data_IF_794209252840
#
_entry.id   IF_794209252840
#
_cell.length_a   1.000
_cell.length_b   1.000
_cell.length_c   1.000
_cell.angle_alpha   90.00
_cell.angle_beta   90.00
_cell.angle_gamma   90.00
#
_symmetry.space_group_name_H-M   'P 1'
#
loop_
_entity.id
_entity.type
_entity.pdbx_description
1 polymer ?
#
# COMPACT_ATOMS: atom_id res chain seq x y z
N UNK A 1 -4.89 1.82 16.11
CA UNK A 1 -3.70 1.20 15.58
C UNK A 1 -3.96 -0.04 15.28
N UNK A 2 -4.06 -1.05 16.72
CA UNK A 2 -4.08 -2.06 17.01
C UNK A 2 -5.35 -3.37 16.41
N UNK A 3 -6.30 -2.29 16.49
CA UNK A 3 -7.10 -3.25 15.77
C UNK A 3 -7.41 -3.06 14.35
N UNK A 4 -7.11 -2.27 13.69
CA UNK A 4 -6.71 -2.50 12.72
C UNK A 4 -5.36 -3.15 11.59
N UNK A 5 -4.56 -3.09 12.75
CA UNK A 5 -3.20 -3.83 12.47
C UNK A 5 -3.46 -5.40 12.27
N UNK A 6 -4.73 -5.66 13.41
CA UNK A 6 -5.19 -7.04 13.74
C UNK A 6 -6.29 -7.28 12.73
N UNK A 7 -7.19 -6.81 12.31
CA UNK A 7 -7.72 -6.73 11.09
C UNK A 7 -7.11 -7.11 9.70
N UNK A 8 -6.14 -6.32 9.28
CA UNK A 8 -5.17 -6.82 8.25
C UNK A 8 -4.39 -7.71 8.43
N UNK A 9 -4.13 -8.01 9.40
CA UNK A 9 -3.12 -9.66 9.75
C UNK A 9 -4.31 -10.50 9.75
N UNK A 10 -5.72 -10.37 9.81
CA UNK A 10 -6.57 -11.63 10.30
C UNK A 10 -6.94 -12.61 9.38
N UNK A 11 -6.51 -12.00 7.60
CA UNK A 11 -6.44 -12.20 6.27
C UNK A 11 -5.29 -12.17 5.73
N UNK A 12 -4.74 -13.76 5.82
CA UNK A 12 -3.37 -14.26 5.23
C UNK A 12 -2.57 -13.37 4.24
N UNK A 13 -3.58 -13.26 2.59
CA UNK A 13 -3.63 -12.70 1.80
C UNK A 13 -3.50 -11.03 1.52
N UNK A 14 -4.32 -10.44 3.26
CA UNK A 14 -4.54 -8.75 2.92
C UNK A 14 -3.12 -7.94 2.88
N UNK A 15 -2.32 -8.57 3.69
CA UNK A 15 -0.95 -7.52 3.71
C UNK A 15 -0.42 -7.48 2.39
N UNK A 16 -0.02 -8.45 1.40
CA UNK A 16 0.46 -8.12 0.50
C UNK A 16 -0.21 -7.66 -0.90
N UNK A 17 -1.62 -8.30 -0.68
CA UNK A 17 -2.63 -7.64 -1.57
C UNK A 17 -2.45 -6.14 -1.40
N UNK A 18 -2.64 -5.68 -0.73
CA UNK A 18 -2.77 -4.11 -0.52
C UNK A 18 -1.49 -3.44 -0.62
N UNK A 19 -0.02 -4.15 0.16
CA UNK A 19 1.28 -3.60 -0.91
C UNK A 19 1.37 -3.82 -2.22
N UNK A 20 1.36 -4.95 -2.62
CA UNK A 20 1.32 -5.13 -4.36
C UNK A 20 0.45 -4.48 -5.35
N UNK A 21 -0.40 -4.43 -4.10
CA UNK A 21 -1.57 -3.76 -5.57
C UNK A 21 -1.70 -2.29 -5.28
N UNK A 22 -0.76 -1.31 -4.32
CA UNK A 22 -1.09 -0.50 -4.04
C UNK A 22 0.04 0.06 -5.12
N UNK A 23 1.63 -0.68 -4.82
CA UNK A 23 2.67 -0.23 -6.03
C UNK A 23 2.70 -0.60 -7.34
N UNK A 24 1.57 -1.56 -7.44
CA UNK A 24 1.02 -1.48 -9.18
C UNK A 24 0.07 -0.85 -10.09
N UNK A 25 -0.96 -0.04 -9.02
CA UNK A 25 -1.81 0.74 -9.46
C UNK A 25 -0.84 2.25 -9.31
N UNK A 26 -0.07 2.46 -8.76
CA UNK A 26 0.76 3.63 -8.81
C UNK A 26 1.70 3.83 -9.96
N UNK A 27 2.21 2.71 -10.21
CA UNK A 27 3.33 2.44 -11.07
C UNK A 27 2.58 2.63 -12.40
N UNK A 28 1.05 2.03 -12.54
CA UNK A 28 0.58 1.85 -13.62
C UNK A 28 0.23 3.56 -14.09
N UNK A 29 -0.28 4.31 -13.04
CA UNK A 29 -0.91 5.46 -13.50
C UNK A 29 0.49 6.56 -13.59
N UNK A 30 1.49 6.06 -12.67
CA UNK A 30 2.74 6.86 -13.05
C UNK A 30 3.60 6.48 -14.73
N UNK A 31 3.05 5.14 -15.08
CA UNK A 31 3.40 4.97 -16.24
C UNK A 31 2.75 5.89 -17.27
N UNK A 32 1.13 5.67 -17.42
CA UNK A 32 0.32 6.27 -18.23
C UNK A 32 0.58 7.77 -18.26
N UNK A 33 0.64 8.09 -17.15
CA UNK A 33 1.14 9.85 -16.96
C UNK A 33 2.14 10.29 -17.73
N UNK A 34 3.51 9.38 -17.90
CA UNK A 34 4.39 9.65 -18.68
C UNK A 34 3.97 9.67 -20.04
N UNK A 35 3.45 8.44 -20.78
CA UNK A 35 3.02 7.78 -21.82
C UNK A 35 2.08 8.59 -22.74
N UNK A 36 1.38 8.83 -22.36
CA UNK A 36 0.00 9.63 -22.80
C UNK A 36 -0.30 11.18 -22.22
N UNK A 37 0.59 11.44 -21.34
CA UNK A 37 -0.07 12.57 -20.84
C UNK A 37 -1.90 12.65 -19.64
N UNK A 38 -2.23 11.58 -19.47
CA UNK A 38 -3.20 11.42 -18.76
C UNK A 38 -3.48 10.85 -17.26
N UNK A 39 -3.85 11.39 -16.33
CA UNK A 39 -4.35 10.73 -15.29
C UNK A 39 -5.27 9.54 -15.30
N UNK A 40 -5.11 8.10 -15.05
CA UNK A 40 -5.51 6.85 -15.07
C UNK A 40 -6.33 6.61 -13.27
N UNK A 41 -5.67 7.69 -12.72
CA UNK A 41 -6.33 7.85 -11.25
C UNK A 41 -6.13 8.90 -11.07
N UNK A 42 -7.65 9.51 -10.53
CA UNK A 42 -8.22 10.68 -10.25
C UNK A 42 -7.74 11.19 -8.26
N UNK A 43 -7.26 12.07 -8.35
CA UNK A 43 -7.29 12.57 -6.84
C UNK A 43 -7.69 11.68 -5.62
N UNK A 44 -8.74 11.56 -5.72
CA UNK A 44 -9.77 10.73 -5.23
C UNK A 44 -9.19 9.34 -4.97
N UNK A 45 -8.92 8.66 -5.91
CA UNK A 45 -8.33 7.37 -5.97
C UNK A 45 -6.42 7.29 -5.62
N UNK A 46 -6.16 7.94 -6.16
CA UNK A 46 -4.55 7.98 -5.85
C UNK A 46 -4.55 8.54 -4.46
N UNK A 47 -5.03 9.50 -4.01
CA UNK A 47 -5.07 9.44 -1.91
C UNK A 47 -4.96 8.44 -1.43
N UNK A 48 -6.01 7.85 -1.21
CA UNK A 48 -5.98 6.46 -0.79
C UNK A 48 -5.52 5.27 -0.90
N UNK A 49 -4.64 5.45 -2.31
CA UNK A 49 -3.49 4.73 -2.45
C UNK A 49 -2.31 4.79 -1.96
N UNK A 50 -1.82 6.16 -1.77
CA UNK A 50 -0.94 6.27 -1.46
C UNK A 50 -0.81 6.19 0.11
N UNK A 51 -2.12 6.29 0.39
CA UNK A 51 -2.13 6.05 2.54
C UNK A 51 -1.83 5.07 2.41
N UNK A 52 -2.31 4.10 1.66
CA UNK A 52 -2.68 2.07 2.45
C UNK A 52 -1.43 1.82 1.85
N UNK A 53 -0.52 2.45 0.74
CA UNK A 53 1.07 1.95 0.30
C UNK A 53 1.98 2.11 1.68
N UNK A 54 1.96 3.82 2.18
CA UNK A 54 2.34 4.09 3.17
C UNK A 54 2.20 3.68 4.91
N UNK A 55 0.96 2.50 4.93
CA UNK A 55 -0.22 1.91 6.15
C UNK A 55 1.11 0.66 6.00
N UNK A 56 0.83 0.21 4.95
CA UNK A 56 1.41 -1.06 4.35
C UNK A 56 2.84 -1.13 4.80
N UNK A 57 3.92 -0.07 4.08
CA UNK A 57 5.03 -0.31 4.32
C UNK A 57 5.59 0.01 6.04
N UNK A 58 4.64 0.97 6.42
CA UNK A 58 4.99 1.34 8.08
C UNK A 58 4.70 -0.11 8.71
N UNK A 59 3.77 -1.00 8.27
CA UNK A 59 3.42 -2.15 9.32
C UNK A 59 4.52 -2.56 8.90
N UNK A 60 4.84 -3.03 7.57
CA UNK A 60 5.89 -4.23 7.16
C UNK A 60 7.31 -3.49 8.11
N UNK A 61 7.77 -2.58 8.22
CA UNK A 61 8.92 -1.95 8.84
C UNK A 61 8.80 -2.30 10.30
N UNK A 62 7.99 -1.88 11.07
CA UNK A 62 7.59 -2.32 12.16
C UNK A 62 7.13 -3.98 12.48
N UNK A 63 6.99 -4.57 11.78
CA UNK A 63 7.08 -6.01 12.22
C UNK A 63 8.16 -6.90 11.96
N UNK A 64 9.15 -6.11 11.10
CA UNK A 64 11.17 -6.68 10.83
C UNK A 64 11.48 -5.93 12.18
N UNK A 65 11.51 -4.70 12.71
CA UNK A 65 11.97 -3.96 13.73
C UNK A 65 11.24 -5.41 14.89
N UNK A 66 10.38 -5.28 15.08
CA UNK A 66 9.77 -6.20 16.42
C UNK A 66 10.72 -7.93 16.15
N UNK A 67 10.81 -8.13 14.99
CA UNK A 67 11.46 -9.65 14.97
C UNK A 67 12.68 -9.63 15.23
N UNK A 68 13.65 -8.43 15.02
CA UNK A 68 14.72 -8.41 15.24
C UNK A 68 15.07 -7.86 17.09
N UNK A 69 13.95 -7.54 17.73
CA UNK A 69 14.01 -7.39 18.91
C UNK A 69 13.43 -8.11 19.57
N UNK A 70 13.50 -9.91 19.04
CA UNK A 70 12.94 -10.98 19.97
C UNK A 70 14.38 -11.37 19.74
#
# INVERSE_FOLDING_TARGET
>A
MQKLENFIYSVKYLPPILYFGSVALLGYDIYYDLTNEIEFLNVYTETPLIIIFFLMTYLGAKNIKRNNSK
#
